data_IF_194978740374
#
_entry.id   IF_194978740374
#
_cell.length_a   1.000
_cell.length_b   1.000
_cell.length_c   1.000
_cell.angle_alpha   90.00
_cell.angle_beta   90.00
_cell.angle_gamma   90.00
#
_symmetry.space_group_name_H-M   'P 1'
#
loop_
_entity.id
_entity.type
_entity.pdbx_description
1 polymer ?
#
# COMPACT_ATOMS: atom_id res chain seq x y z
N UNK A 1 19.53 8.08 -3.42
CA UNK A 1 19.81 6.84 -2.92
C UNK A 1 19.46 5.47 -3.75
N UNK A 2 19.66 4.14 -2.78
CA UNK A 2 18.87 2.96 -3.43
C UNK A 2 17.41 2.91 -3.02
N UNK A 3 16.25 2.39 -3.97
CA UNK A 3 14.86 2.77 -3.72
C UNK A 3 14.25 0.95 -4.26
N UNK A 4 14.19 0.75 -3.40
CA UNK A 4 12.88 -0.52 -3.56
C UNK A 4 11.28 -0.92 -3.95
N UNK A 5 11.20 -0.51 -5.43
CA UNK A 5 9.79 -0.61 -5.29
C UNK A 5 8.60 -1.90 -5.58
N UNK A 6 7.83 -2.13 -4.62
CA UNK A 6 6.76 -3.21 -4.37
C UNK A 6 5.81 -3.13 -4.89
N UNK A 7 5.40 -3.73 -5.95
CA UNK A 7 3.49 -3.27 -6.74
C UNK A 7 4.42 -2.20 -7.89
N UNK A 8 4.07 -2.66 -9.17
CA UNK A 8 4.27 -1.65 -10.20
C UNK A 8 3.05 -1.68 -11.10
N UNK A 9 1.38 -0.97 -10.27
CA UNK A 9 0.50 -0.41 -10.66
C UNK A 9 1.29 0.70 -10.81
N UNK A 10 -0.44 1.85 -10.87
CA UNK A 10 -0.88 3.27 -11.49
C UNK A 10 0.55 4.25 -10.18
N UNK A 11 0.61 3.59 -9.04
CA UNK A 11 1.01 4.58 -7.90
C UNK A 11 2.56 4.40 -8.08
N UNK A 12 3.08 2.93 -8.25
CA UNK A 12 4.17 2.34 -8.17
C UNK A 12 5.29 2.35 -9.21
N UNK A 13 4.17 2.11 -10.44
CA UNK A 13 5.12 2.36 -11.72
C UNK A 13 5.42 3.75 -12.02
N UNK A 14 3.89 4.80 -11.35
CA UNK A 14 4.90 6.34 -12.03
C UNK A 14 5.47 6.56 -10.34
N UNK A 15 5.78 6.44 -9.58
CA UNK A 15 6.74 6.04 -8.87
C UNK A 15 8.28 6.12 -9.41
N UNK A 16 8.23 4.60 -9.84
CA UNK A 16 9.04 4.48 -10.56
C UNK A 16 10.00 5.73 -11.70
N UNK A 17 8.84 5.91 -11.99
CA UNK A 17 9.22 6.97 -13.85
C UNK A 17 9.65 8.17 -12.49
N UNK A 18 9.44 8.25 -11.85
CA UNK A 18 9.43 9.89 -10.98
C UNK A 18 10.87 9.89 -10.42
N UNK A 19 10.68 8.82 -9.88
CA UNK A 19 12.50 8.51 -8.69
C UNK A 19 13.43 7.97 -10.15
N UNK A 20 13.46 7.22 -10.63
CA UNK A 20 14.42 7.31 -11.72
C UNK A 20 14.93 8.82 -12.43
N UNK A 21 13.99 9.13 -12.59
CA UNK A 21 14.11 10.65 -13.31
C UNK A 21 14.59 11.35 -12.80
N UNK A 22 14.72 11.48 -10.65
CA UNK A 22 15.31 12.38 -10.45
C UNK A 22 16.75 11.69 -10.21
N UNK A 23 17.16 10.36 -10.34
CA UNK A 23 18.48 10.04 -10.75
C UNK A 23 18.61 8.81 -9.55
N UNK A 24 17.89 8.10 -8.72
CA UNK A 24 17.66 7.46 -7.59
C UNK A 24 17.30 6.00 -8.30
N UNK A 25 18.89 5.28 -7.52
CA UNK A 25 18.39 3.95 -8.06
C UNK A 25 17.60 2.93 -7.68
N UNK A 26 16.50 2.78 -9.12
CA UNK A 26 15.54 2.23 -8.48
C UNK A 26 15.07 0.78 -8.52
N UNK A 27 14.87 0.23 -7.86
CA UNK A 27 14.41 -1.59 -8.54
C UNK A 27 13.24 -1.51 -8.34
N UNK A 28 12.28 -1.74 -8.99
CA UNK A 28 10.99 -2.16 -9.22
C UNK A 28 10.52 -3.63 -9.02
N UNK A 29 9.59 -4.42 -8.65
CA UNK A 29 9.44 -5.54 -8.46
C UNK A 29 7.93 -5.95 -8.37
N UNK A 30 7.11 -6.62 -8.66
CA UNK A 30 5.57 -6.90 -8.96
C UNK A 30 5.51 -8.93 -8.56
N UNK A 31 4.31 -9.42 -8.56
CA UNK A 31 4.07 -10.03 -8.30
C UNK A 31 3.98 -11.62 -9.22
N UNK A 32 4.21 -10.97 -10.71
CA UNK A 32 4.76 -11.49 -12.02
C UNK A 32 5.65 -12.16 -12.62
N UNK A 33 6.50 -11.15 -11.57
CA UNK A 33 8.26 -11.15 -12.28
C UNK A 33 8.71 -10.65 -12.85
N UNK A 34 9.86 -10.71 -13.07
CA UNK A 34 11.23 -8.99 -13.51
C UNK A 34 10.40 -9.00 -15.17
N UNK A 35 10.12 -10.25 -15.55
CA UNK A 35 10.22 -10.25 -17.14
C UNK A 35 8.41 -9.82 -17.54
N UNK A 36 7.61 -9.19 -17.06
CA UNK A 36 6.90 -8.73 -16.75
C UNK A 36 6.98 -6.48 -16.52
N UNK A 37 8.01 -6.74 -16.32
CA UNK A 37 8.63 -5.31 -15.74
C UNK A 37 9.91 -4.69 -16.81
N UNK A 38 10.14 -5.62 -17.74
CA UNK A 38 10.83 -5.24 -18.99
C UNK A 38 10.27 -3.75 -19.29
N UNK A 39 9.64 -4.00 -20.00
CA UNK A 39 9.17 -2.11 -20.69
C UNK A 39 9.57 -0.96 -19.89
N UNK A 40 8.79 -1.38 -18.39
CA UNK A 40 9.00 -0.13 -17.39
C UNK A 40 10.30 0.18 -17.36
N UNK A 41 11.10 -1.00 -17.22
CA UNK A 41 12.36 -0.99 -16.52
C UNK A 41 13.18 -0.21 -18.33
N UNK A 42 12.81 -0.64 -19.29
CA UNK A 42 13.07 -0.35 -20.84
C UNK A 42 13.11 1.73 -20.90
N UNK A 43 12.01 1.87 -20.03
CA UNK A 43 11.48 3.68 -20.19
C UNK A 43 12.01 4.25 -19.00
N UNK A 44 12.36 3.53 -17.44
CA UNK A 44 12.94 4.35 -17.06
C UNK A 44 14.35 4.05 -16.23
N UNK A 45 15.10 3.28 -17.13
CA UNK A 45 16.53 2.73 -16.22
C UNK A 45 16.50 2.16 -15.16
N UNK A 46 15.23 1.93 -14.41
CA UNK A 46 15.14 1.16 -13.10
C UNK A 46 15.31 -0.61 -13.50
N UNK A 47 15.84 -1.54 -12.41
CA UNK A 47 16.06 -2.91 -12.63
C UNK A 47 14.83 -3.44 -12.05
N UNK A 48 14.66 -4.15 -12.94
CA UNK A 48 13.22 -5.36 -13.03
C UNK A 48 14.30 -6.14 -11.83
N UNK A 49 13.16 -6.77 -10.93
CA UNK A 49 13.64 -7.40 -9.77
C UNK A 49 12.53 -7.94 -8.84
N UNK A 50 13.29 -9.16 -8.72
CA UNK A 50 12.17 -9.69 -7.50
C UNK A 50 11.63 -9.11 -6.28
N UNK A 51 11.04 -9.37 -5.00
CA UNK A 51 10.64 -8.41 -4.03
C UNK A 51 11.91 -8.54 -3.30
N UNK A 52 12.86 -9.56 -2.83
CA UNK A 52 14.09 -9.66 -2.00
C UNK A 52 15.12 -9.12 -2.50
N UNK A 53 15.11 -9.15 -3.65
CA UNK A 53 16.41 -7.89 -4.68
C UNK A 53 15.83 -6.51 -4.86
N UNK A 54 14.47 -6.25 -4.83
CA UNK A 54 14.12 -5.09 -4.75
C UNK A 54 14.34 -4.31 -3.46
N UNK A 55 14.47 -4.97 -2.06
CA UNK A 55 14.78 -5.06 -0.82
C UNK A 55 16.56 -4.81 -0.39
N UNK A 56 16.99 -5.49 -1.01
CA UNK A 56 18.44 -5.63 -0.54
C UNK A 56 19.19 -4.56 -1.15
N UNK A 57 20.06 -4.31 0.16
CA UNK A 57 20.57 -3.17 0.20
C UNK A 57 19.58 -2.08 -0.12
N UNK A 58 18.29 -1.67 -0.30
CA UNK A 58 17.66 -0.75 0.10
C UNK A 58 17.90 0.61 0.81
N UNK A 59 17.76 1.81 0.59
CA UNK A 59 17.76 2.95 1.48
C UNK A 59 16.03 3.24 2.32
N UNK A 60 15.31 3.05 1.22
CA UNK A 60 13.71 3.02 1.27
C UNK A 60 13.21 2.29 0.32
N UNK A 61 12.27 1.49 1.19
CA UNK A 61 11.54 0.75 0.33
C UNK A 61 9.82 1.10 -0.03
N UNK A 62 9.12 1.05 -0.77
CA UNK A 62 7.97 1.68 -1.40
C UNK A 62 6.98 0.48 -1.52
N UNK A 63 6.07 0.17 -0.60
CA UNK A 63 5.01 -1.00 -0.87
C UNK A 63 3.76 -0.51 -1.36
N UNK A 64 3.54 -0.76 -2.63
CA UNK A 64 1.94 -0.29 -3.02
C UNK A 64 1.63 -1.23 -3.76
N UNK A 65 0.93 -2.29 -2.99
CA UNK A 65 0.08 -3.44 -3.23
C UNK A 65 -0.99 -3.52 -2.67
N UNK A 66 -2.00 -3.95 -3.13
CA UNK A 66 -3.48 -4.30 -2.24
C UNK A 66 -3.45 -5.10 -1.04
N UNK A 67 -3.67 -4.60 0.24
CA UNK A 67 -3.94 -4.94 1.19
C UNK A 67 -3.90 -6.52 1.90
N UNK A 68 -4.65 -7.08 0.84
CA UNK A 68 -4.69 -8.52 0.51
C UNK A 68 -3.38 -9.54 -0.09
N UNK A 69 -2.74 -8.14 -0.69
CA UNK A 69 -1.29 -8.98 -0.91
C UNK A 69 -0.40 -9.32 0.09
N UNK A 70 -0.39 -8.78 1.19
CA UNK A 70 0.88 -7.76 2.53
C UNK A 70 1.09 -9.17 2.53
N UNK A 71 -0.24 -10.60 2.85
CA UNK A 71 0.21 -11.12 3.79
C UNK A 71 0.88 -12.64 2.99
N UNK A 72 1.33 -11.99 1.92
CA UNK A 72 1.83 -13.26 0.32
C UNK A 72 3.23 -13.05 0.50
N UNK A 73 3.63 -11.65 1.15
CA UNK A 73 4.62 -11.21 1.19
C UNK A 73 5.80 -12.21 1.48
N UNK A 74 7.45 -12.66 1.28
CA UNK A 74 7.59 -13.58 1.85
C UNK A 74 8.33 -13.09 3.48
N UNK A 75 7.99 -13.80 4.51
CA UNK A 75 7.92 -13.91 5.61
C UNK A 75 9.33 -13.33 6.38
N UNK A 76 10.04 -12.95 5.41
CA UNK A 76 11.57 -13.04 5.36
C UNK A 76 11.90 -11.88 4.96
N UNK A 77 11.09 -11.06 4.35
CA UNK A 77 11.46 -9.85 3.34
C UNK A 77 11.93 -8.95 3.61
N UNK A 78 12.37 -8.31 5.09
CA UNK A 78 12.83 -7.61 5.43
C UNK A 78 13.71 -8.15 6.12
N UNK A 79 14.33 -9.35 6.69
CA UNK A 79 14.91 -9.86 7.98
C UNK A 79 16.87 -9.39 7.90
N UNK A 80 17.04 -9.52 6.70
CA UNK A 80 18.36 -8.86 6.68
C UNK A 80 18.52 -7.36 6.22
N UNK A 81 17.23 -6.76 6.38
CA UNK A 81 17.61 -5.28 5.88
C UNK A 81 18.50 -4.71 7.35
N UNK A 82 18.61 -3.35 6.89
CA UNK A 82 19.62 -2.55 8.14
C UNK A 82 18.11 -1.77 8.92
N UNK A 83 18.10 -1.61 9.87
CA UNK A 83 17.07 -1.03 11.11
C UNK A 83 17.11 0.90 10.16
N UNK A 84 17.54 1.33 9.59
CA UNK A 84 17.20 2.52 9.16
C UNK A 84 17.06 2.52 7.94
N UNK A 85 16.86 1.24 7.19
CA UNK A 85 15.86 1.06 5.98
C UNK A 85 14.71 1.59 6.16
N UNK A 86 14.01 2.37 5.73
CA UNK A 86 12.45 3.25 5.56
C UNK A 86 11.58 2.90 4.66
N UNK A 87 10.44 1.90 5.13
CA UNK A 87 9.35 1.60 4.17
C UNK A 87 8.28 2.90 4.31
N UNK A 88 8.04 2.54 3.01
CA UNK A 88 6.34 3.11 2.48
C UNK A 88 5.43 2.61 3.02
N UNK A 89 4.22 2.58 3.20
CA UNK A 89 3.49 2.34 2.67
C UNK A 89 2.28 2.94 2.37
N UNK A 90 1.65 2.76 0.55
CA UNK A 90 0.30 3.50 0.18
C UNK A 90 -0.60 2.57 -0.10
N UNK A 91 -1.07 1.77 0.96
CA UNK A 91 -2.02 1.21 0.83
C UNK A 91 -3.61 2.13 1.06
N UNK A 92 -4.12 1.38 0.62
CA UNK A 92 -5.63 1.60 1.67
C UNK A 92 -6.52 0.34 1.16
N UNK A 93 -7.37 0.45 2.45
CA UNK A 93 -8.05 -0.68 2.30
C UNK A 93 -9.62 -0.31 1.60
N UNK A 94 -10.01 -1.38 0.79
CA UNK A 94 -10.96 -1.47 0.29
C UNK A 94 -11.77 -3.12 0.29
N UNK A 95 -12.43 -3.01 1.22
CA UNK A 95 -13.34 -4.46 1.43
C UNK A 95 -13.65 -5.27 0.27
N UNK A 96 -14.38 -4.37 -0.86
CA UNK A 96 -14.75 -4.74 -2.36
C UNK A 96 -13.76 -5.70 -2.80
N UNK A 97 -12.60 -5.05 -2.97
CA UNK A 97 -10.96 -5.84 -3.26
C UNK A 97 -10.57 -6.83 -2.61
N UNK A 98 -10.14 -6.25 -1.28
CA UNK A 98 -9.46 -7.05 -0.15
C UNK A 98 -10.21 -7.72 0.39
N UNK A 99 -11.19 -8.27 0.77
CA UNK A 99 -12.08 -8.83 1.54
C UNK A 99 -12.08 -8.21 3.07
N UNK A 100 -12.84 -8.84 3.95
CA UNK A 100 -12.56 -7.98 5.07
C UNK A 100 -11.70 -8.64 6.15
N UNK A 101 -11.16 -7.53 6.36
CA UNK A 101 -9.73 -8.21 6.96
C UNK A 101 -10.34 -7.28 8.63
N UNK A 102 -10.26 -8.26 9.59
CA UNK A 102 -11.21 -7.88 10.87
C UNK A 102 -10.61 -7.12 11.68
N UNK A 103 -8.96 -7.06 11.82
CA UNK A 103 -8.57 -6.43 12.79
C UNK A 103 -8.25 -4.65 12.59
N UNK A 104 -8.88 -4.33 11.03
CA UNK A 104 -9.15 -3.34 10.26
C UNK A 104 -10.70 -2.99 10.45
N UNK A 105 -11.24 -3.86 10.38
CA UNK A 105 -12.89 -3.34 11.01
C UNK A 105 -12.98 -3.10 11.99
N UNK A 106 -12.46 -3.68 12.97
CA UNK A 106 -12.13 -3.62 14.87
C UNK A 106 -11.46 -1.97 14.94
N UNK A 107 -10.80 -1.13 13.89
CA UNK A 107 -10.16 -0.20 14.22
C UNK A 107 -8.85 0.44 14.48
N UNK A 108 -8.20 -1.33 13.87
CA UNK A 108 -6.86 -0.98 13.98
C UNK A 108 -6.41 -0.10 12.90
N UNK A 109 -5.73 1.14 12.71
CA UNK A 109 -5.89 1.95 10.97
C UNK A 109 -4.60 0.60 9.89
N UNK A 110 -4.90 0.84 8.66
CA UNK A 110 -4.20 0.40 7.56
C UNK A 110 -2.97 -0.55 7.78
N UNK A 111 -2.09 0.79 7.84
CA UNK A 111 -0.84 1.03 8.21
C UNK A 111 -0.04 0.42 9.58
N UNK A 112 -0.45 0.36 10.04
CA UNK A 112 -1.00 0.10 11.87
C UNK A 112 -0.96 -1.89 11.23
N UNK A 113 -1.46 -2.22 10.50
CA UNK A 113 -2.39 -3.71 10.27
C UNK A 113 -0.70 -4.14 9.53
N UNK A 114 -0.54 -3.25 8.04
CA UNK A 114 0.66 -3.12 7.50
C UNK A 114 2.04 -3.37 7.74
N UNK A 115 2.54 -2.43 8.63
CA UNK A 115 3.45 -3.09 9.84
C UNK A 115 3.50 -3.81 10.73
N UNK A 116 2.50 -4.60 11.38
CA UNK A 116 2.22 -5.64 12.12
C UNK A 116 2.87 -6.86 10.75
N UNK A 117 2.20 -7.03 9.97
CA UNK A 117 2.90 -8.24 8.71
C UNK A 117 3.92 -7.78 7.80
N UNK A 118 4.39 -6.69 8.05
CA UNK A 118 5.69 -6.94 7.23
C UNK A 118 6.92 -7.00 8.82
N UNK A 119 6.49 -6.75 9.81
CA UNK A 119 7.17 -6.88 11.12
C UNK A 119 8.26 -5.63 10.92
N UNK A 120 8.01 -4.29 10.35
CA UNK A 120 8.80 -3.57 10.72
C UNK A 120 7.70 -2.08 11.04
N UNK A 121 8.36 -0.98 11.39
CA UNK A 121 8.09 0.04 11.24
C UNK A 121 7.31 1.18 9.73
N UNK A 122 6.54 1.48 9.71
CA UNK A 122 6.11 2.22 8.27
C UNK A 122 5.79 3.52 8.07
N UNK A 123 6.13 4.07 7.32
CA UNK A 123 5.57 5.58 7.07
C UNK A 123 4.52 5.75 5.55
N UNK A 124 3.19 6.13 6.37
CA UNK A 124 2.09 6.54 5.29
C UNK A 124 2.30 7.16 4.67
N UNK A 125 2.33 7.10 3.17
CA UNK A 125 2.30 8.45 2.32
C UNK A 125 1.89 7.99 1.07
N UNK A 126 1.62 8.80 0.11
CA UNK A 126 1.04 8.77 -1.12
C UNK A 126 -0.23 8.04 -1.47
N UNK A 127 -1.14 7.38 -0.56
CA UNK A 127 -1.95 6.59 -0.32
C UNK A 127 -3.33 7.79 -0.72
N UNK A 128 -3.60 9.06 -0.60
CA UNK A 128 -4.62 9.85 -1.01
C UNK A 128 -4.31 10.96 -2.74
N UNK A 129 -3.33 10.73 -3.44
CA UNK A 129 -3.04 11.24 -4.54
C UNK A 129 -3.47 10.41 -5.58
N UNK A 130 -4.16 11.16 -6.46
CA UNK A 130 -4.37 9.92 -7.97
C UNK A 130 -3.04 9.98 -8.41
N UNK A 131 -3.24 8.58 -9.04
CA UNK A 131 -1.78 8.31 -9.73
C UNK A 131 -1.43 8.91 -10.87
N UNK A 132 -2.56 9.72 -11.71
CA UNK A 132 -1.77 10.71 -12.36
C UNK A 132 -1.43 12.09 -12.03
N UNK A 133 -1.92 12.39 -11.07
CA UNK A 133 -1.64 13.74 -10.41
C UNK A 133 0.05 13.74 -9.80
N UNK A 134 0.14 12.49 -9.42
CA UNK A 134 1.34 11.87 -8.85
C UNK A 134 2.09 12.03 -9.92
N UNK A 135 1.85 11.53 -11.06
CA UNK A 135 2.72 11.80 -12.28
C UNK A 135 3.13 13.03 -13.01
N UNK A 136 2.29 13.87 -13.37
CA UNK A 136 2.20 15.18 -13.98
C UNK A 136 1.71 16.59 -13.15
N UNK A 137 1.77 16.63 -12.24
CA UNK A 137 1.33 17.62 -11.09
C UNK A 137 2.34 18.05 -10.27
N UNK A 138 3.32 17.88 -10.14
CA UNK A 138 4.94 18.18 -9.62
C UNK A 138 4.62 19.17 -9.78
N UNK A 139 4.99 20.54 -8.71
CA UNK A 139 5.47 21.97 -9.17
C UNK A 139 6.75 22.22 -7.82
N UNK A 140 7.44 23.17 -8.45
CA UNK A 140 8.30 23.73 -8.03
C UNK A 140 8.28 24.44 -6.21
N UNK A 141 8.94 24.20 -5.41
CA UNK A 141 8.55 25.03 -4.09
C UNK A 141 7.89 26.38 -4.39
N UNK A 142 7.20 26.64 -3.10
CA UNK A 142 6.45 27.72 -3.40
C UNK A 142 5.79 28.04 -4.43
N UNK A 143 5.52 27.71 -5.29
CA UNK A 143 4.40 27.45 -6.34
C UNK A 143 2.84 27.84 -5.70
N UNK A 144 2.23 28.73 -5.64
CA UNK A 144 1.28 28.59 -5.41
C UNK A 144 0.35 26.96 -6.03
N UNK A 145 -1.35 26.77 -5.36
CA UNK A 145 -1.45 25.47 -5.99
C UNK A 145 -0.78 23.94 -6.03
N UNK A 146 0.54 24.14 -5.39
CA UNK A 146 1.39 22.72 -5.14
C UNK A 146 0.52 21.87 -4.23
N UNK A 147 0.50 20.82 -4.70
CA UNK A 147 -0.25 19.49 -3.59
C UNK A 147 0.51 19.85 -2.90
N UNK A 148 -0.43 18.98 -1.63
CA UNK A 148 0.40 18.99 -0.19
C UNK A 148 -0.40 17.33 0.00
N UNK A 149 0.71 16.36 0.61
CA UNK A 149 0.39 14.69 0.49
C UNK A 149 1.16 14.81 2.56
N UNK A 150 -0.33 14.35 3.20
CA UNK A 150 -0.09 13.89 4.59
C UNK A 150 0.79 12.61 4.43
N UNK A 151 1.93 13.05 5.59
CA UNK A 151 2.40 11.74 6.02
C UNK A 151 2.73 11.22 7.23
N UNK A 152 2.32 10.01 7.70
CA UNK A 152 2.16 9.70 9.06
C UNK A 152 2.94 8.58 8.98
N UNK A 153 3.56 8.43 10.40
CA UNK A 153 4.70 7.68 11.15
C UNK A 153 4.78 7.48 12.26
N UNK A 154 5.70 6.92 13.17
CA UNK A 154 6.28 6.86 14.57
C UNK A 154 7.51 7.62 14.59
N UNK A 155 8.20 7.35 13.59
CA UNK A 155 9.90 7.52 13.38
C UNK A 155 10.06 8.93 13.14
N UNK A 156 10.18 9.55 13.84
CA UNK A 156 10.49 10.94 13.12
C UNK A 156 11.48 11.53 11.92
N UNK A 157 12.72 10.89 11.89
CA UNK A 157 13.57 10.96 11.00
C UNK A 157 12.83 10.02 9.41
N UNK A 158 12.36 8.88 9.69
CA UNK A 158 11.59 8.27 8.39
C UNK A 158 10.76 9.35 7.83
N UNK A 159 9.93 9.77 8.86
CA UNK A 159 8.90 11.02 8.60
C UNK A 159 9.67 12.12 7.46
N UNK A 160 10.60 12.92 8.36
CA UNK A 160 11.12 13.66 7.75
C UNK A 160 11.66 13.42 6.07
N UNK A 161 12.45 11.78 6.08
CA UNK A 161 13.09 11.95 5.04
C UNK A 161 12.20 11.50 3.31
N UNK A 162 10.72 11.12 3.96
CA UNK A 162 10.10 11.17 3.37
C UNK A 162 8.99 12.12 2.69
N UNK A 163 9.21 13.40 3.79
CA UNK A 163 8.71 14.65 3.52
C UNK A 163 9.79 15.61 2.35
N UNK A 164 10.86 14.95 2.46
CA UNK A 164 12.06 15.70 1.54
C UNK A 164 11.63 15.40 0.52
N UNK A 165 11.56 13.32 0.42
CA UNK A 165 11.37 12.93 -1.65
C UNK A 165 10.58 13.32 -1.44
N UNK A 166 9.10 13.89 -1.26
CA UNK A 166 7.75 14.73 -1.69
C UNK A 166 7.93 15.66 -2.08
N UNK A 167 9.45 16.74 -1.67
CA UNK A 167 9.45 17.93 -1.90
C UNK A 167 10.74 17.53 -3.50
N UNK A 168 11.22 16.93 -3.30
CA UNK A 168 12.07 16.30 -4.43
C UNK A 168 10.95 15.59 -5.79
N UNK A 169 9.87 15.44 -5.24
CA UNK A 169 9.21 15.52 -6.34
C UNK A 169 8.24 16.33 -7.14
N UNK A 170 7.91 17.12 -5.96
CA UNK A 170 7.28 18.44 -6.16
C UNK A 170 6.21 18.51 -5.99
N UNK A 171 6.29 17.83 -4.94
CA UNK A 171 4.73 18.03 -3.42
C UNK A 171 4.99 18.65 -2.49
N UNK A 172 4.15 19.32 -1.55
CA UNK A 172 4.84 19.63 -0.11
C UNK A 172 4.50 18.48 0.92
N UNK A 173 5.06 18.19 1.55
CA UNK A 173 4.44 17.09 3.00
C UNK A 173 4.62 17.32 4.30
N UNK A 174 3.28 17.39 4.47
CA UNK A 174 2.66 17.65 5.91
C UNK A 174 2.71 16.37 6.94
N UNK A 175 3.45 16.80 7.88
CA UNK A 175 3.04 15.45 8.86
C UNK A 175 1.98 15.76 9.96
N UNK A 176 1.15 14.26 9.39
CA UNK A 176 -0.06 14.26 9.71
C UNK A 176 0.45 13.17 11.41
N UNK A 177 0.95 13.24 12.03
CA UNK A 177 1.45 12.58 13.24
C UNK A 177 1.55 11.11 13.68
N UNK A 178 1.28 10.48 14.40
CA UNK A 178 1.66 8.81 14.62
C UNK A 178 1.29 8.07 13.49
N UNK A 179 1.60 6.60 13.55
CA UNK A 179 0.92 5.64 12.27
C UNK A 179 -0.43 5.54 13.09
N UNK A 180 -0.91 5.51 14.28
CA UNK A 180 -2.14 5.45 14.63
C UNK A 180 -2.73 6.38 14.39
N UNK A 181 -2.66 7.60 13.95
CA UNK A 181 -3.31 8.68 13.10
C UNK A 181 -3.72 8.68 12.24
N UNK A 182 -3.15 7.90 11.22
CA UNK A 182 -2.74 7.55 9.75
C UNK A 182 -4.27 6.95 9.10
N UNK A 183 -5.25 6.85 9.85
CA UNK A 183 -6.92 6.69 9.49
C UNK A 183 -7.32 8.17 9.12
N UNK A 184 -6.91 9.10 9.60
CA UNK A 184 -7.32 10.78 9.03
C UNK A 184 -7.11 11.19 7.50
N UNK A 185 -6.27 10.07 7.10
CA UNK A 185 -5.71 9.94 5.41
C UNK A 185 -6.31 8.61 4.58
N UNK A 186 -7.06 8.16 5.58
CA UNK A 186 -8.13 7.10 4.66
C UNK A 186 -8.50 6.91 3.90
N UNK A 187 -9.29 6.21 2.86
CA UNK A 187 -10.90 6.71 2.23
C UNK A 187 -11.89 6.93 2.55
N UNK A 188 -12.30 7.91 2.27
CA UNK A 188 -13.64 8.40 3.03
C UNK A 188 -13.31 9.68 3.42
N UNK A 189 -12.11 10.11 4.23
CA UNK A 189 -11.48 10.98 4.95
C UNK A 189 -11.31 12.79 4.12
N UNK A 190 -11.97 13.93 4.30
CA UNK A 190 -11.26 14.78 3.57
C UNK A 190 -10.29 15.26 3.24
N UNK A 191 -9.54 14.44 3.31
CA UNK A 191 -7.95 14.84 2.38
C UNK A 191 -8.28 13.99 1.31
N UNK A 192 -8.65 12.63 1.23
CA UNK A 192 -8.73 11.31 0.60
C UNK A 192 -8.99 12.33 -1.03
N UNK A 193 -8.15 11.46 -2.14
CA UNK A 193 -8.31 11.57 -3.14
C UNK A 193 -8.61 13.73 -3.28
N UNK A 194 -7.51 14.79 -2.85
CA UNK A 194 -7.85 15.72 -3.18
C UNK A 194 -6.11 16.25 -3.71
N UNK A 195 -6.60 17.11 -4.12
CA UNK A 195 -5.41 18.21 -4.76
C UNK A 195 -4.79 19.58 -4.09
N UNK A 196 -5.63 19.27 -2.49
CA UNK A 196 -5.03 20.40 -1.32
C UNK A 196 -3.93 20.71 -1.58
N UNK A 197 -3.49 22.25 -1.35
CA UNK A 197 -2.50 22.85 -0.36
C UNK A 197 -2.29 22.28 0.42
N UNK A 198 -0.89 22.45 1.26
CA UNK A 198 -0.28 22.43 2.67
C UNK A 198 -1.76 22.95 3.80
N UNK A 199 -2.19 23.70 3.82
CA UNK A 199 -3.32 24.39 4.68
C UNK A 199 -4.46 23.59 4.71
N UNK A 200 -4.98 23.34 3.38
CA UNK A 200 -6.15 22.45 3.55
C UNK A 200 -5.61 20.95 3.42
N UNK A 201 -4.66 20.79 3.28
CA UNK A 201 -4.55 18.95 3.97
C UNK A 201 -4.49 19.31 5.46
N UNK A 202 -4.13 20.20 6.57
CA UNK A 202 -4.10 20.42 7.81
C UNK A 202 -5.66 20.98 7.91
N UNK A 203 -6.66 21.68 7.45
CA UNK A 203 -7.77 22.14 7.56
C UNK A 203 -8.35 20.34 7.69
N UNK A 204 -8.31 19.30 6.64
CA UNK A 204 -8.81 18.22 6.21
C UNK A 204 -8.60 17.15 7.52
N UNK A 205 -7.33 17.47 7.59
CA UNK A 205 -6.74 16.52 9.04
C UNK A 205 -7.63 16.54 10.01
N UNK A 206 -7.81 17.82 10.45
CA UNK A 206 -8.51 18.46 11.86
C UNK A 206 -9.51 18.29 11.68
N UNK A 207 -10.77 17.98 10.04
CA UNK A 207 -11.89 17.64 10.19
C UNK A 207 -12.26 15.99 9.65
N UNK A 208 -11.09 15.36 10.11
CA UNK A 208 -11.37 14.02 9.39
C UNK A 208 -12.41 13.15 10.69
N UNK A 209 -13.17 12.19 10.37
CA UNK A 209 -14.24 11.64 11.55
C UNK A 209 -13.13 10.21 11.47
N UNK A 210 -13.50 9.63 12.26
CA UNK A 210 -12.80 8.23 12.28
C UNK A 210 -14.27 7.29 12.27
N UNK A 211 -15.32 7.69 11.99
CA UNK A 211 -16.57 7.00 11.60
C UNK A 211 -16.25 6.74 10.22
N UNK A 212 -16.48 5.44 10.14
CA UNK A 212 -16.32 4.93 8.54
C UNK A 212 -17.44 5.16 7.82
N UNK A 213 -17.31 5.16 6.71
CA UNK A 213 -18.88 5.43 5.41
C UNK A 213 -18.91 4.16 5.26
N UNK A 214 -20.31 4.03 5.23
CA UNK A 214 -20.53 2.51 4.45
C UNK A 214 -19.84 1.65 3.19
N UNK A 215 -19.85 2.62 2.29
CA UNK A 215 -19.10 2.13 1.31
C UNK A 215 -17.47 1.66 1.12
N UNK A 216 -17.06 1.66 2.37
CA UNK A 216 -15.31 1.69 2.72
C UNK A 216 -15.92 0.69 4.30
N UNK A 217 -17.00 -0.10 4.69
CA UNK A 217 -17.42 -1.37 5.21
C UNK A 217 -17.50 -2.47 4.91
N UNK A 218 -16.80 -3.74 5.26
CA UNK A 218 -16.84 -4.95 4.31
C UNK A 218 -18.40 -5.11 5.45
N UNK A 219 -19.18 -6.02 4.26
CA UNK A 219 -20.47 -6.65 4.86
C UNK A 219 -20.31 -7.53 5.42
N UNK A 220 -21.11 -7.80 6.73
CA UNK A 220 -21.37 -8.46 7.37
C UNK A 220 -21.61 -9.67 7.47
N UNK A 221 -21.80 -10.42 6.21
CA UNK A 221 -22.33 -11.37 5.12
C UNK A 221 -21.54 -12.28 4.50
N UNK A 222 -20.37 -11.53 4.18
CA UNK A 222 -19.15 -11.75 3.18
C UNK A 222 -18.64 -13.06 4.02
N UNK A 223 -17.93 -13.13 5.20
CA UNK A 223 -17.80 -14.18 6.11
C UNK A 223 -18.61 -15.40 6.10
N UNK A 224 -19.87 -15.69 5.78
CA UNK A 224 -20.33 -16.92 5.15
C UNK A 224 -20.02 -17.97 4.35
N UNK A 225 -19.73 -17.08 3.12
CA UNK A 225 -20.11 -17.92 2.08
C UNK A 225 -19.15 -18.84 1.46
N UNK A 226 -17.56 -18.66 2.24
CA UNK A 226 -16.53 -19.30 2.04
C UNK A 226 -16.24 -20.94 1.93
N UNK A 227 -16.86 -21.26 3.28
CA UNK A 227 -16.59 -23.09 3.34
C UNK A 227 -17.52 -23.66 2.56
N UNK A 228 -16.55 -24.62 1.78
CA UNK A 228 -17.12 -25.58 0.67
C UNK A 228 -17.90 -26.53 1.78
N UNK A 229 -19.17 -26.54 1.06
CA UNK A 229 -20.53 -27.67 1.65
C UNK A 229 -19.90 -29.23 1.48
N UNK A 230 -19.33 -29.54 2.73
CA UNK A 230 -19.39 -31.06 3.25
C UNK A 230 -20.29 -31.90 2.78
N UNK A 231 -20.37 -32.34 1.09
CA UNK A 231 -21.09 -33.16 0.55
C UNK A 231 -21.36 -34.48 1.72
N UNK A 232 -22.03 -34.66 2.56
CA UNK A 232 -22.32 -35.78 3.39
C UNK A 232 -22.83 -37.05 2.45
N UNK A 233 -21.76 -38.09 1.94
CA UNK A 233 -21.72 -38.82 1.69
C UNK A 233 -22.49 -39.67 2.18
N UNK A 234 -23.80 -40.47 1.75
CA UNK A 234 -24.96 -41.26 2.63
C UNK A 234 -24.40 -42.19 2.32
N UNK A 235 -24.10 -43.45 2.71
CA UNK A 235 -23.76 -44.83 2.97
C UNK A 235 -25.13 -45.08 3.09
N UNK A 236 -25.30 -45.74 1.63
CA UNK A 236 -26.41 -46.35 1.30
C UNK A 236 -26.46 -48.15 1.40
N UNK A 237 -26.67 -48.85 2.22
CA UNK A 237 -26.75 -50.81 2.06
C UNK A 237 -27.86 -50.77 1.60
N UNK A 238 -27.65 -52.11 1.06
CA UNK A 238 -29.11 -52.62 0.26
C UNK A 238 -28.87 -53.58 -0.67
N UNK A 239 -28.91 -54.70 0.19
CA UNK A 239 -28.85 -56.05 -0.34
C UNK A 239 -29.42 -57.00 -1.15
N UNK A 240 -28.64 -58.05 -1.70
CA UNK A 240 -28.99 -59.14 -2.40
C UNK A 240 -30.28 -59.43 -3.32
N UNK A 241 -30.48 -60.19 -4.05
CA UNK A 241 -30.88 -61.29 -4.13
C UNK A 241 -30.52 -61.79 -6.23
N UNK A 242 -29.90 -63.03 -5.58
CA UNK A 242 -30.15 -64.20 -6.54
C UNK A 242 -31.00 -64.60 -8.35
N UNK A 243 -30.09 -64.80 -9.12
CA UNK A 243 -30.27 -65.82 -9.99
C UNK A 243 -30.01 -66.31 -11.06
N UNK A 244 -29.37 -67.00 -11.60
CA UNK A 244 -29.66 -67.91 -12.16
C UNK A 244 -29.73 -67.89 -14.44
N UNK A 245 -29.12 -67.73 -15.23
CA UNK A 245 -29.35 -68.99 -15.97
C UNK A 245 -27.58 -68.41 -16.85
#
# INVERSE_FOLDING_TARGET
>A
MKIGIIGAGHIGGNLTRRLSALGHDVSVANSRGPDSLKDLAAETGARAALPQEAVEGADLVVVTIPLRSIPSLPRNLFANAPASMIVVDTGNYYPQRDGRIEAIEQGTTESRWTAQHLGRPVVKAFNNIYAQHLLEKGLPRGTPGRIALPVAGDEKNAKAAVIALLDALGFDGVDAGGLDDSWRQQPGTPVYGTDFDAAGVVRGLAEASNERKPQFMANADASASSLPRRTASGSGNGSAHTSAT
#
